data_IF_336794731656
#
_entry.id   IF_336794731656
#
_cell.length_a   1.000
_cell.length_b   1.000
_cell.length_c   1.000
_cell.angle_alpha   90.00
_cell.angle_beta   90.00
_cell.angle_gamma   90.00
#
_symmetry.space_group_name_H-M   'P 1'
#
loop_
_entity.id
_entity.type
_entity.pdbx_description
1 polymer ?
#
# COMPACT_ATOMS: atom_id res chain seq x y z
N UNK A 1 11.38 -15.41 -29.11
CA UNK A 1 10.41 -14.00 -28.80
C UNK A 1 11.73 -13.56 -28.51
N UNK A 2 11.89 -12.58 -29.33
CA UNK A 2 12.92 -11.20 -29.16
C UNK A 2 11.71 -10.36 -29.23
N UNK A 3 11.74 -9.60 -27.88
CA UNK A 3 10.85 -8.46 -27.76
C UNK A 3 11.96 -7.52 -27.84
N UNK A 4 11.96 -6.49 -28.73
CA UNK A 4 12.57 -5.58 -29.30
C UNK A 4 12.87 -4.80 -27.88
N UNK A 5 13.93 -5.10 -27.85
CA UNK A 5 14.96 -4.35 -25.89
C UNK A 5 14.52 -2.68 -26.33
N UNK A 6 13.54 -2.28 -25.52
CA UNK A 6 12.67 -0.86 -25.61
C UNK A 6 13.70 0.30 -25.23
N UNK A 7 15.32 -0.37 -24.76
CA UNK A 7 16.62 0.93 -24.53
C UNK A 7 17.42 0.49 -25.19
N UNK A 8 17.47 0.21 -26.66
CA UNK A 8 18.43 0.07 -27.62
C UNK A 8 18.97 1.40 -27.99
N UNK A 9 19.38 2.06 -27.85
CA UNK A 9 20.24 3.47 -28.27
C UNK A 9 20.37 4.25 -27.06
N UNK A 10 19.47 3.59 -26.34
CA UNK A 10 19.50 5.39 -24.98
C UNK A 10 20.65 4.54 -23.84
N UNK A 11 21.43 5.88 -23.28
CA UNK A 11 22.11 5.71 -22.99
C UNK A 11 22.26 6.73 -21.32
N UNK A 12 21.69 5.44 -20.54
CA UNK A 12 21.63 6.28 -18.76
C UNK A 12 22.75 6.77 -17.97
N UNK A 13 22.40 8.18 -17.15
CA UNK A 13 23.33 8.71 -16.28
C UNK A 13 23.87 7.68 -14.91
N UNK A 14 22.45 6.94 -14.41
CA UNK A 14 22.30 5.98 -13.53
C UNK A 14 20.99 4.94 -13.63
N UNK A 15 21.64 3.61 -13.67
CA UNK A 15 20.29 2.82 -13.51
C UNK A 15 20.28 2.01 -11.91
N UNK A 16 19.14 2.14 -11.46
CA UNK A 16 19.05 1.61 -10.33
C UNK A 16 18.20 0.57 -10.39
N UNK A 17 18.47 -0.90 -10.06
CA UNK A 17 18.19 -2.12 -9.61
C UNK A 17 17.82 -2.31 -8.55
N UNK A 18 16.31 -2.43 -8.15
CA UNK A 18 15.90 -2.45 -6.98
C UNK A 18 15.35 -4.52 -6.90
N UNK A 19 15.98 -5.26 -7.80
CA UNK A 19 15.22 -6.28 -8.34
C UNK A 19 16.36 -7.41 -7.38
N UNK A 20 16.10 -8.34 -6.84
CA UNK A 20 16.86 -9.48 -6.15
C UNK A 20 17.19 -10.50 -7.00
N UNK A 21 17.19 -10.58 -8.12
CA UNK A 21 16.95 -11.75 -9.44
C UNK A 21 18.31 -11.33 -10.01
N UNK A 22 18.95 -12.45 -9.83
CA UNK A 22 20.52 -12.08 -10.84
C UNK A 22 20.45 -12.27 -11.95
N UNK A 23 20.05 -12.92 -12.75
CA UNK A 23 19.76 -13.00 -14.39
C UNK A 23 18.86 -11.39 -14.85
N UNK A 24 17.46 -11.43 -13.76
CA UNK A 24 17.27 -9.96 -14.00
C UNK A 24 18.36 -8.88 -14.38
N UNK A 25 19.29 -8.39 -13.11
CA UNK A 25 20.15 -7.72 -13.01
C UNK A 25 21.29 -7.33 -13.74
N UNK A 26 21.39 -8.65 -14.39
CA UNK A 26 22.52 -8.65 -15.77
C UNK A 26 22.34 -8.78 -16.93
N UNK A 27 20.56 -9.07 -17.43
CA UNK A 27 20.49 -8.62 -18.24
C UNK A 27 20.18 -6.92 -17.94
N UNK A 28 19.99 -6.60 -17.20
CA UNK A 28 19.85 -4.67 -17.21
C UNK A 28 21.04 -3.95 -16.68
N UNK A 29 22.19 -4.73 -16.40
CA UNK A 29 23.18 -3.96 -16.28
C UNK A 29 23.94 -4.33 -17.77
N UNK A 30 23.50 -4.98 -18.65
CA UNK A 30 23.86 -4.73 -20.24
C UNK A 30 23.45 -3.16 -21.02
N UNK A 31 22.72 -2.83 -20.37
CA UNK A 31 22.12 -1.59 -21.23
C UNK A 31 23.18 -0.54 -20.50
N UNK A 32 23.04 0.38 -21.96
CA UNK A 32 23.89 1.36 -21.64
C UNK A 32 24.12 2.01 -20.38
N UNK A 33 24.79 2.13 -19.60
CA UNK A 33 24.90 3.49 -18.46
C UNK A 33 26.28 3.69 -18.05
N UNK A 34 26.65 5.43 -16.86
CA UNK A 34 27.80 5.51 -16.71
C UNK A 34 27.83 5.06 -15.31
N UNK A 35 26.66 4.64 -14.38
CA UNK A 35 26.73 3.95 -12.83
C UNK A 35 25.43 3.11 -12.74
N UNK A 36 25.61 2.04 -12.32
CA UNK A 36 24.83 1.03 -11.61
C UNK A 36 24.85 0.59 -10.70
N UNK A 37 23.22 0.55 -9.64
CA UNK A 37 23.35 0.43 -8.41
C UNK A 37 22.24 -0.78 -8.51
N UNK A 38 22.98 -1.73 -7.25
CA UNK A 38 22.11 -3.23 -7.37
C UNK A 38 22.41 -3.62 -5.79
N UNK A 39 21.03 -3.79 -5.29
CA UNK A 39 21.64 -4.64 -3.54
C UNK A 39 21.36 -6.20 -4.05
N UNK A 40 21.56 -6.65 -5.20
CA UNK A 40 21.37 -7.98 -5.70
C UNK A 40 22.94 -8.07 -5.65
N UNK A 41 22.76 -9.40 -4.63
CA UNK A 41 23.85 -10.63 -4.23
C UNK A 41 25.15 -9.88 -3.32
N UNK A 42 24.69 -8.96 -2.54
CA UNK A 42 24.96 -7.89 -1.34
C UNK A 42 25.92 -6.99 -2.12
N UNK A 43 25.39 -6.27 -3.10
CA UNK A 43 26.34 -5.11 -4.01
C UNK A 43 27.56 -5.96 -5.10
N UNK A 44 27.37 -7.15 -5.17
CA UNK A 44 28.24 -7.52 -6.43
C UNK A 44 27.97 -7.02 -7.39
N UNK A 45 27.26 -6.64 -8.55
CA UNK A 45 26.91 -6.34 -9.31
C UNK A 45 26.81 -4.30 -9.51
N UNK A 46 27.07 -3.59 -8.32
CA UNK A 46 26.67 -2.55 -8.04
C UNK A 46 28.26 -1.56 -8.23
N UNK A 47 27.91 -0.45 -8.38
CA UNK A 47 29.10 0.28 -8.75
C UNK A 47 29.41 1.09 -7.23
N UNK A 48 28.33 0.96 -5.94
CA UNK A 48 28.15 1.42 -5.48
C UNK A 48 28.67 0.49 -4.38
N UNK A 49 29.31 0.72 -2.92
CA UNK A 49 29.46 -0.14 -2.09
C UNK A 49 28.79 0.57 -0.99
N UNK A 50 28.42 -0.19 -0.13
CA UNK A 50 27.80 -0.07 1.46
C UNK A 50 28.86 0.64 2.60
N UNK A 51 29.32 1.23 1.78
CA UNK A 51 30.98 1.73 3.23
C UNK A 51 30.25 2.34 4.33
N UNK A 52 28.98 2.98 4.33
CA UNK A 52 27.88 3.30 5.54
C UNK A 52 27.22 2.33 6.27
N UNK A 53 27.70 0.83 6.34
CA UNK A 53 26.76 0.25 7.12
C UNK A 53 24.87 0.17 6.77
N UNK A 54 24.96 0.70 5.97
CA UNK A 54 23.37 1.07 5.72
C UNK A 54 22.71 -0.77 6.03
N UNK A 55 21.65 -0.40 6.74
CA UNK A 55 20.55 -1.84 6.44
C UNK A 55 19.59 -2.09 5.33
N UNK A 56 19.91 -2.79 4.74
CA UNK A 56 18.76 -3.53 3.90
C UNK A 56 18.12 -4.71 4.01
N UNK A 57 18.74 -5.14 5.27
CA UNK A 57 17.30 -5.86 5.82
C UNK A 57 16.39 -6.44 6.62
N UNK A 58 15.13 -6.91 7.11
CA UNK A 58 14.77 -6.84 7.96
C UNK A 58 14.21 -5.41 8.52
N UNK A 59 13.93 -4.50 7.63
CA UNK A 59 14.21 -3.32 7.54
C UNK A 59 12.71 -2.27 6.72
N UNK A 60 11.64 -1.73 7.11
CA UNK A 60 10.42 -0.86 7.02
C UNK A 60 10.77 -0.76 5.09
N UNK A 61 9.64 -0.74 4.09
CA UNK A 61 10.58 -0.35 2.92
C UNK A 61 10.48 0.85 2.21
N UNK A 62 9.69 1.82 2.21
CA UNK A 62 10.41 2.86 2.47
C UNK A 62 11.95 3.96 3.05
N UNK A 63 12.03 3.20 4.57
CA UNK A 63 13.66 3.07 4.73
C UNK A 63 14.33 2.58 3.70
N UNK A 64 14.43 1.27 3.30
CA UNK A 64 15.35 0.91 2.18
C UNK A 64 15.31 1.86 1.04
N UNK A 65 14.63 2.47 0.53
CA UNK A 65 14.77 3.48 -0.75
C UNK A 65 15.11 4.33 -0.36
N UNK A 66 15.47 4.95 1.04
CA UNK A 66 16.16 5.85 1.49
C UNK A 66 17.70 6.09 1.62
N UNK A 67 17.83 4.35 2.42
CA UNK A 67 19.26 4.13 2.17
C UNK A 67 19.82 4.02 1.18
N UNK A 68 18.95 3.66 -0.36
CA UNK A 68 19.42 3.33 -1.35
C UNK A 68 20.03 4.71 -1.43
N UNK A 69 19.01 5.59 -1.46
CA UNK A 69 19.06 7.30 -2.28
C UNK A 69 19.99 7.88 -1.52
N UNK A 70 20.64 7.35 0.43
CA UNK A 70 21.75 8.31 0.86
C UNK A 70 22.93 7.45 0.30
N UNK A 71 23.09 6.62 -0.01
CA UNK A 71 24.14 6.03 -0.59
C UNK A 71 24.80 6.11 -2.22
N UNK A 72 23.65 6.39 -3.07
CA UNK A 72 23.95 6.90 -4.13
C UNK A 72 24.19 8.26 -4.13
N UNK A 73 24.08 9.51 -3.39
CA UNK A 73 23.57 10.68 -3.04
C UNK A 73 25.21 11.37 -2.56
N UNK A 74 26.01 10.59 -1.65
CA UNK A 74 26.56 10.52 -0.73
C UNK A 74 26.38 11.06 0.53
N UNK A 75 24.74 11.30 0.90
CA UNK A 75 24.43 12.19 1.66
C UNK A 75 23.10 11.41 2.53
N UNK A 76 23.01 10.97 3.79
CA UNK A 76 22.47 10.57 4.79
C UNK A 76 20.82 11.00 5.15
N UNK A 77 19.94 10.48 4.32
CA UNK A 77 18.49 11.52 4.75
C UNK A 77 17.97 10.65 5.59
N UNK A 78 17.54 11.15 7.08
CA UNK A 78 17.37 10.67 8.55
C UNK A 78 15.98 10.78 8.53
N UNK A 79 14.97 12.03 7.60
CA UNK A 79 13.86 12.17 7.61
C UNK A 79 13.09 11.92 6.28
N UNK A 80 12.08 11.04 6.34
CA UNK A 80 11.48 10.67 4.90
C UNK A 80 10.36 11.80 4.96
N UNK A 81 11.00 12.44 3.82
CA UNK A 81 9.80 13.86 3.49
C UNK A 81 8.29 13.12 3.44
N UNK A 82 7.33 14.33 4.08
CA UNK A 82 6.06 14.29 3.44
C UNK A 82 5.77 14.83 2.27
N UNK A 83 4.69 13.75 1.39
CA UNK A 83 4.11 13.66 0.66
C UNK A 83 3.27 14.89 0.65
N UNK A 84 3.59 15.88 -0.45
CA UNK A 84 2.45 17.22 -0.77
C UNK A 84 1.11 16.16 -2.12
N UNK A 85 -0.08 16.05 -1.54
CA UNK A 85 -1.01 15.36 -2.70
C UNK A 85 -1.16 16.70 -3.10
N UNK A 86 -1.40 16.48 -4.87
CA UNK A 86 -2.12 17.52 -5.38
C UNK A 86 -3.15 18.14 -5.67
N UNK A 87 -3.54 18.59 -5.96
CA UNK A 87 -4.91 19.12 -5.96
C UNK A 87 -5.52 18.58 -7.03
N UNK A 88 -6.58 17.92 -6.66
CA UNK A 88 -7.39 17.05 -7.76
C UNK A 88 -8.84 17.43 -7.82
N UNK A 89 -9.35 17.67 -9.31
CA UNK A 89 -10.90 18.64 -9.39
C UNK A 89 -11.78 17.41 -8.84
N UNK A 90 -11.54 16.20 -9.33
CA UNK A 90 -13.04 15.35 -9.29
C UNK A 90 -12.85 14.56 -8.12
N UNK A 91 -12.23 14.99 -6.94
CA UNK A 91 -12.13 14.57 -5.99
C UNK A 91 -12.85 15.58 -4.73
N UNK A 92 -12.98 17.22 -5.27
CA UNK A 92 -14.28 17.68 -5.22
C UNK A 92 -15.77 17.65 -4.46
N UNK A 93 -16.36 17.65 -3.61
CA UNK A 93 -17.52 17.37 -3.45
C UNK A 93 -18.20 16.13 -3.73
N UNK A 94 -17.28 14.88 -3.74
CA UNK A 94 -17.36 13.50 -3.44
C UNK A 94 -18.01 12.81 -1.94
N UNK A 95 -17.73 13.53 -0.87
CA UNK A 95 -17.27 13.02 0.51
C UNK A 95 -17.03 14.69 1.37
N UNK A 96 -18.39 14.65 1.48
CA UNK A 96 -19.31 16.12 1.99
C UNK A 96 -19.58 15.83 3.73
N UNK A 97 -19.46 15.09 4.28
CA UNK A 97 -19.69 14.33 5.83
C UNK A 97 -18.16 14.42 6.74
N UNK A 98 -18.24 14.67 8.30
CA UNK A 98 -17.30 14.85 8.78
C UNK A 98 -16.35 13.76 8.68
N UNK A 99 -15.06 14.13 8.89
CA UNK A 99 -14.00 13.57 8.79
C UNK A 99 -13.70 12.42 9.91
N UNK A 100 -14.31 12.48 10.77
CA UNK A 100 -14.06 11.79 11.97
C UNK A 100 -15.41 10.66 12.36
N UNK A 101 -16.40 10.97 11.62
CA UNK A 101 -17.09 9.81 11.24
C UNK A 101 -16.89 8.80 10.39
N UNK A 102 -15.91 9.27 9.07
CA UNK A 102 -15.92 8.78 8.26
C UNK A 102 -15.00 7.48 8.32
N UNK A 103 -15.44 6.09 8.08
CA UNK A 103 -14.67 5.02 8.15
C UNK A 103 -14.62 4.47 6.47
N UNK A 104 -12.63 4.21 6.27
CA UNK A 104 -12.78 3.38 4.78
C UNK A 104 -12.33 2.13 4.89
N UNK A 105 -12.79 1.34 3.99
CA UNK A 105 -12.59 -0.19 3.95
C UNK A 105 -11.93 -0.49 2.59
N UNK A 106 -11.00 -1.45 2.41
CA UNK A 106 -10.50 -1.67 1.45
C UNK A 106 -10.24 -3.08 1.32
N UNK A 107 -10.71 -3.63 0.80
CA UNK A 107 -10.54 -5.29 0.83
C UNK A 107 -9.67 -5.93 -0.45
N UNK A 108 -9.45 -5.22 -1.33
CA UNK A 108 -8.38 -5.51 -2.23
C UNK A 108 -7.11 -5.76 -1.87
N UNK A 109 -6.62 -6.27 -2.77
CA UNK A 109 -5.06 -6.38 -2.73
C UNK A 109 -4.84 -7.55 -4.05
N UNK A 110 -3.42 -7.13 -4.34
CA UNK A 110 -2.83 -7.61 -5.71
C UNK A 110 -2.97 -8.79 -6.22
N UNK A 111 -3.55 -9.81 -4.67
CA UNK A 111 -3.38 -11.56 -4.98
C UNK A 111 -4.77 -11.47 -4.16
N UNK A 112 -4.77 -12.75 -4.47
CA UNK A 112 -5.82 -12.89 -3.48
C UNK A 112 -5.37 -14.14 -2.18
N UNK A 113 -4.57 -14.67 -2.33
CA UNK A 113 -3.73 -14.87 -1.42
C UNK A 113 -3.81 -13.77 -0.11
N UNK A 114 -3.81 -12.30 -0.45
CA UNK A 114 -3.53 -11.55 0.68
C UNK A 114 -4.61 -11.41 1.06
N UNK A 115 -5.65 -11.43 0.97
CA UNK A 115 -7.31 -11.12 1.04
C UNK A 115 -8.06 -11.28 1.83
N UNK A 116 -8.31 -10.86 3.25
CA UNK A 116 -9.55 -11.38 3.95
C UNK A 116 -10.78 -11.70 2.79
N UNK A 117 -11.40 -12.41 4.02
CA UNK A 117 -12.87 -12.79 2.97
C UNK A 117 -14.38 -11.45 3.06
N UNK A 118 -14.23 -10.79 2.00
CA UNK A 118 -15.13 -9.53 1.53
C UNK A 118 -16.27 -9.84 2.64
N UNK A 119 -16.89 -10.92 3.11
CA UNK A 119 -18.09 -11.02 3.81
C UNK A 119 -17.69 -10.87 5.37
N UNK A 120 -16.73 -11.22 5.74
CA UNK A 120 -16.49 -10.86 6.75
C UNK A 120 -16.05 -9.07 6.91
N UNK A 121 -15.76 -8.42 5.95
CA UNK A 121 -15.81 -6.61 5.97
C UNK A 121 -17.17 -6.18 5.90
N UNK A 122 -18.03 -6.90 5.08
CA UNK A 122 -19.13 -6.31 5.42
C UNK A 122 -19.75 -6.79 6.71
N UNK A 123 -19.30 -7.53 7.04
CA UNK A 123 -20.15 -7.96 8.71
C UNK A 123 -19.09 -6.93 9.05
N UNK A 124 -18.06 -6.25 9.38
CA UNK A 124 -17.60 -5.19 10.47
C UNK A 124 -18.24 -4.19 9.48
N UNK A 125 -18.58 -3.96 8.70
CA UNK A 125 -19.46 -2.52 8.01
C UNK A 125 -20.67 -2.29 8.53
N UNK A 126 -22.05 -3.13 8.78
CA UNK A 126 -22.57 -2.88 9.55
C UNK A 126 -22.72 -2.89 10.77
N UNK A 127 -21.73 -3.40 11.62
CA UNK A 127 -21.23 -3.07 12.99
C UNK A 127 -21.03 -1.67 13.06
N UNK A 128 -20.42 -1.29 12.22
CA UNK A 128 -19.66 -0.27 12.52
C UNK A 128 -20.73 1.26 11.94
N UNK A 129 -21.43 0.43 11.24
CA UNK A 129 -22.77 1.72 10.64
C UNK A 129 -23.61 1.22 11.89
N UNK A 130 -24.22 0.51 12.46
CA UNK A 130 -25.11 0.59 13.73
C UNK A 130 -24.28 1.67 14.93
N UNK A 131 -22.46 1.40 14.76
CA UNK A 131 -22.51 2.54 15.70
C UNK A 131 -22.42 4.07 15.27
N UNK A 132 -23.23 4.07 14.33
CA UNK A 132 -23.02 6.32 13.55
C UNK A 132 -21.71 6.23 12.77
N UNK A 133 -21.08 5.35 12.35
CA UNK A 133 -20.07 5.76 11.16
C UNK A 133 -20.74 5.99 9.91
N UNK A 134 -20.20 6.34 8.70
CA UNK A 134 -20.42 6.55 7.71
C UNK A 134 -19.23 5.48 6.93
N UNK A 135 -19.28 4.51 6.34
CA UNK A 135 -18.52 3.59 6.08
C UNK A 135 -18.65 3.84 4.16
N UNK A 136 -17.23 3.60 3.87
CA UNK A 136 -16.64 3.83 2.15
C UNK A 136 -15.77 3.01 2.05
N UNK A 137 -16.43 2.46 0.84
CA UNK A 137 -15.44 1.00 0.49
C UNK A 137 -14.72 1.48 -0.81
N UNK A 138 -13.34 1.67 -0.53
CA UNK A 138 -12.70 1.70 -1.89
C UNK A 138 -12.05 0.54 -2.50
N UNK A 139 -12.79 0.41 -3.59
CA UNK A 139 -12.74 -0.99 -4.75
C UNK A 139 -12.13 -0.69 -5.83
N UNK A 140 -10.73 -1.11 -6.12
CA UNK A 140 -9.94 -1.10 -7.33
C UNK A 140 -10.46 -1.37 -8.72
N UNK A 141 -10.04 -1.81 -10.07
CA UNK A 141 -10.82 -1.82 -10.62
C UNK A 141 -10.63 -3.37 -11.13
N UNK A 142 -9.86 -4.31 -10.03
CA UNK A 142 -9.91 -5.62 -9.90
C UNK A 142 -11.05 -6.27 -9.03
N UNK A 143 -11.81 -5.41 -8.09
CA UNK A 143 -12.68 -5.39 -6.97
C UNK A 143 -14.02 -4.95 -7.53
N UNK A 144 -14.72 -4.63 -8.82
CA UNK A 144 -16.18 -4.74 -9.48
C UNK A 144 -16.69 -5.66 -9.11
N UNK A 145 -16.83 -7.17 -8.53
CA UNK A 145 -17.13 -7.72 -8.30
C UNK A 145 -18.00 -7.34 -7.22
N UNK A 146 -17.45 -6.74 -5.86
CA UNK A 146 -18.16 -6.34 -4.77
C UNK A 146 -19.09 -5.27 -4.74
N UNK A 147 -18.75 -4.85 -6.14
CA UNK A 147 -19.61 -2.87 -5.95
C UNK A 147 -20.82 -3.21 -5.71
N UNK A 148 -21.71 -3.79 -6.42
CA UNK A 148 -22.95 -4.47 -6.26
C UNK A 148 -23.30 -4.87 -4.99
N UNK A 149 -22.58 -5.51 -3.99
CA UNK A 149 -22.69 -6.12 -3.08
C UNK A 149 -22.69 -4.63 -2.23
N UNK A 150 -22.19 -4.10 -2.15
CA UNK A 150 -21.80 -2.97 -1.03
C UNK A 150 -22.74 -2.05 -1.73
N UNK A 151 -23.38 -1.59 -2.73
CA UNK A 151 -24.35 -0.33 -3.12
C UNK A 151 -25.75 -1.50 -2.60
N UNK A 152 -26.22 -2.89 -2.60
CA UNK A 152 -27.31 -3.58 -1.96
C UNK A 152 -27.06 -3.39 -0.33
N UNK A 153 -26.45 -3.02 -0.08
CA UNK A 153 -26.30 -2.91 1.40
C UNK A 153 -25.85 -1.81 1.69
N UNK A 154 -26.07 -0.65 0.80
CA UNK A 154 -26.10 0.75 1.14
C UNK A 154 -24.93 1.54 1.78
N UNK A 155 -23.89 0.88 1.19
CA UNK A 155 -22.40 1.31 1.09
C UNK A 155 -22.43 2.74 0.33
N UNK A 156 -21.45 3.38 0.44
CA UNK A 156 -20.32 4.31 -0.03
C UNK A 156 -19.56 3.87 -0.77
N UNK A 157 -19.39 3.73 -2.14
CA UNK A 157 -17.86 3.39 -2.99
C UNK A 157 -18.00 4.77 -3.87
N UNK A 158 -16.83 5.68 -3.45
CA UNK A 158 -16.52 7.07 -3.89
C UNK A 158 -15.51 7.31 -4.66
N UNK A 159 -15.21 5.72 -5.28
CA UNK A 159 -14.36 5.90 -6.51
C UNK A 159 -15.35 5.38 -7.54
N UNK A 160 -16.45 5.11 -7.99
CA UNK A 160 -17.19 4.59 -8.69
C UNK A 160 -18.52 5.34 -8.65
N UNK A 161 -19.28 5.32 -10.12
CA UNK A 161 -20.17 6.39 -10.15
C UNK A 161 -20.80 5.36 -11.20
N UNK A 162 -22.31 5.56 -11.52
CA UNK A 162 -23.08 4.37 -12.65
C UNK A 162 -22.38 3.52 -12.55
N UNK A 163 -21.50 2.71 -11.96
CA UNK A 163 -20.63 1.28 -12.40
C UNK A 163 -19.69 1.32 -12.97
N UNK A 164 -19.23 2.70 -13.50
CA UNK A 164 -18.08 2.90 -14.24
C UNK A 164 -16.94 3.74 -12.76
N UNK A 165 -15.91 3.30 -12.85
CA UNK A 165 -14.38 3.68 -12.01
C UNK A 165 -14.62 5.27 -12.71
N UNK A 166 -14.55 6.28 -11.47
CA UNK A 166 -14.32 7.69 -11.77
C UNK A 166 -12.92 8.15 -12.22
N UNK A 167 -12.11 7.41 -11.50
CA UNK A 167 -10.69 7.89 -11.90
C UNK A 167 -9.75 6.50 -11.58
N UNK A 168 -8.89 6.24 -11.43
CA UNK A 168 -8.01 5.47 -11.80
C UNK A 168 -6.73 6.32 -11.07
N UNK A 169 -6.34 7.56 -11.02
CA UNK A 169 -5.59 8.64 -10.58
C UNK A 169 -5.10 8.20 -9.39
N UNK A 170 -4.10 7.87 -8.84
CA UNK A 170 -3.40 7.61 -6.77
C UNK A 170 -3.60 8.86 -6.48
N UNK A 171 -3.45 10.13 -6.95
CA UNK A 171 -3.84 11.32 -6.48
C UNK A 171 -5.31 11.57 -6.04
N UNK A 172 -6.12 11.22 -6.88
CA UNK A 172 -8.17 11.06 -6.64
C UNK A 172 -8.10 9.99 -5.37
N UNK A 173 -7.61 8.92 -5.15
CA UNK A 173 -7.65 8.10 -4.20
C UNK A 173 -7.32 8.84 -2.70
N UNK A 174 -5.90 9.30 -3.06
CA UNK A 174 -5.46 9.71 -2.12
C UNK A 174 -5.72 11.09 -1.07
N UNK A 175 -6.43 12.15 -2.14
CA UNK A 175 -7.44 12.84 -1.85
C UNK A 175 -8.59 12.76 -0.91
N UNK A 176 -9.30 11.35 -1.61
CA UNK A 176 -10.27 10.83 -0.63
C UNK A 176 -10.17 10.36 0.61
N UNK A 177 -9.24 9.81 0.79
CA UNK A 177 -8.47 9.57 1.78
C UNK A 177 -8.56 10.36 3.10
N UNK A 178 -7.83 11.72 2.58
CA UNK A 178 -8.18 12.79 3.51
C UNK A 178 -9.43 13.49 3.90
N UNK A 179 -10.54 12.70 3.71
CA UNK A 179 -11.75 12.28 3.86
C UNK A 179 -11.68 11.87 5.49
N UNK A 180 -11.35 10.63 5.09
CA UNK A 180 -11.01 9.58 6.26
C UNK A 180 -10.64 9.35 7.58
N UNK A 181 -11.50 9.13 8.52
CA UNK A 181 -10.67 9.01 10.30
C UNK A 181 -9.75 8.07 10.05
N UNK A 182 -9.95 7.10 9.48
CA UNK A 182 -8.88 5.37 9.28
C UNK A 182 -9.40 4.92 8.23
N UNK A 183 -8.54 3.70 8.20
CA UNK A 183 -8.50 2.71 6.89
C UNK A 183 -8.99 1.18 7.79
N UNK A 184 -9.46 0.47 7.20
CA UNK A 184 -9.38 -1.32 7.45
C UNK A 184 -9.35 -1.60 6.01
N UNK A 185 -8.25 -2.48 6.05
CA UNK A 185 -7.60 -2.70 4.42
C UNK A 185 -6.98 -4.04 4.90
N UNK A 186 -6.39 -5.00 3.99
CA UNK A 186 -5.21 -5.99 3.49
C UNK A 186 -4.14 -5.06 3.15
N UNK A 187 -3.11 -5.96 3.04
CA UNK A 187 -1.79 -5.89 2.18
C UNK A 187 -1.00 -5.21 0.89
N UNK A 188 -2.08 -3.67 0.63
CA UNK A 188 -2.55 -3.75 -0.85
C UNK A 188 -1.83 -1.88 -0.81
N UNK A 189 -2.13 -1.96 -2.22
CA UNK A 189 -1.70 -0.48 -3.00
C UNK A 189 -2.97 1.07 -2.24
N UNK A 190 -3.76 0.53 -1.87
CA UNK A 190 -4.56 0.88 -1.41
C UNK A 190 -4.23 2.00 -0.51
N UNK A 191 -4.03 0.82 1.05
CA UNK A 191 -3.24 0.78 2.01
C UNK A 191 -2.29 2.55 2.15
N UNK A 192 -1.24 1.97 1.44
CA UNK A 192 -0.06 2.89 1.21
C UNK A 192 -0.41 4.03 0.74
N UNK A 193 -1.36 4.59 0.30
CA UNK A 193 -2.40 5.55 -0.75
C UNK A 193 -2.72 6.46 0.45
N UNK A 194 -3.53 5.78 1.65
CA UNK A 194 -3.67 6.28 2.91
C UNK A 194 -2.79 6.56 3.72
N UNK A 195 -1.78 6.11 3.91
CA UNK A 195 -0.98 6.49 4.60
C UNK A 195 -0.18 7.50 4.26
N UNK A 196 -0.07 7.34 3.27
CA UNK A 196 1.09 9.20 2.45
C UNK A 196 0.12 10.30 2.55
N UNK A 197 -1.31 10.05 2.53
CA UNK A 197 -2.59 10.71 2.90
C UNK A 197 -2.26 11.35 4.21
N UNK A 198 -1.91 10.60 5.16
CA UNK A 198 -1.77 10.91 6.82
C UNK A 198 -3.03 10.16 7.10
N UNK A 199 -3.49 9.46 7.07
CA UNK A 199 -4.14 8.26 7.39
C UNK A 199 -4.22 7.27 7.99
N UNK A 200 -4.33 6.63 9.50
CA UNK A 200 -4.29 5.47 10.08
C UNK A 200 -4.44 4.75 9.32
N UNK A 201 -3.98 3.44 9.57
CA UNK A 201 -5.00 2.42 8.77
C UNK A 201 -4.70 0.87 10.22
N UNK A 202 -5.45 0.43 10.12
CA UNK A 202 -5.52 -1.65 10.56
C UNK A 202 -5.46 -2.04 9.20
N UNK A 203 -4.17 -2.87 9.28
CA UNK A 203 -4.08 -3.43 8.00
C UNK A 203 -3.64 -5.11 8.81
N UNK A 204 -4.69 -6.29 7.90
CA UNK A 204 -4.30 -7.29 7.97
C UNK A 204 -3.40 -8.37 6.98
N UNK A 205 -2.46 -8.83 7.84
CA UNK A 205 -1.54 -9.90 7.00
C UNK A 205 -1.75 -11.08 6.82
N UNK A 206 -1.21 -11.66 6.09
CA UNK A 206 -1.10 -13.40 5.46
C UNK A 206 0.30 -13.73 5.27
N UNK A 207 0.59 -13.71 4.27
CA UNK A 207 1.67 -14.15 3.81
C UNK A 207 3.15 -12.95 4.03
N UNK A 208 2.91 -11.94 3.77
CA UNK A 208 3.50 -11.16 3.55
C UNK A 208 4.46 -10.80 5.28
N UNK A 209 5.22 -10.39 5.31
CA UNK A 209 6.04 -9.53 6.12
C UNK A 209 5.41 -8.31 6.85
N UNK A 210 4.60 -8.18 7.63
CA UNK A 210 4.00 -6.96 8.26
C UNK A 210 5.19 -5.65 8.47
N UNK A 211 6.65 -6.16 8.93
CA UNK A 211 7.65 -5.48 9.69
C UNK A 211 8.53 -4.45 8.28
N UNK A 212 8.14 -5.04 7.41
CA UNK A 212 8.37 -4.95 5.78
C UNK A 212 7.66 -3.61 5.38
N UNK A 213 6.38 -3.57 5.55
CA UNK A 213 4.79 -3.38 4.59
C UNK A 213 4.35 -2.44 5.77
N UNK A 214 4.11 -2.30 6.28
CA UNK A 214 3.94 -1.35 7.59
C UNK A 214 4.33 0.10 7.64
N UNK A 215 3.74 1.07 7.73
CA UNK A 215 4.71 1.79 7.76
C UNK A 215 4.26 2.46 9.81
N UNK A 216 5.42 2.78 9.98
CA UNK A 216 5.82 3.17 11.73
C UNK A 216 4.90 4.82 11.54
N UNK A 217 4.06 4.76 12.91
CA UNK A 217 3.05 5.61 13.26
C UNK A 217 1.76 5.78 12.22
N UNK A 218 1.75 5.16 11.41
CA UNK A 218 0.50 4.97 10.82
C UNK A 218 -0.26 3.83 10.51
N UNK A 219 0.09 2.34 10.65
CA UNK A 219 -0.17 1.43 10.33
C UNK A 219 -0.26 0.61 11.72
N UNK A 220 -1.43 -0.08 12.51
CA UNK A 220 -1.50 -0.84 13.02
C UNK A 220 -1.44 -2.34 12.68
N UNK A 221 -0.93 -3.57 12.63
CA UNK A 221 -1.02 -4.49 11.85
C UNK A 221 -1.84 -5.72 12.48
N UNK A 222 -2.14 -6.63 11.51
CA UNK A 222 -2.82 -8.29 12.33
C UNK A 222 -2.02 -8.85 11.88
N UNK A 223 -1.09 -9.79 12.37
CA UNK A 223 -0.47 -10.75 11.32
C UNK A 223 -1.34 -12.30 11.59
N UNK A 224 -1.48 -12.55 10.71
CA UNK A 224 -2.65 -13.62 10.94
C UNK A 224 -1.61 -15.40 11.48
N UNK A 225 -0.78 -15.30 11.47
CA UNK A 225 0.38 -16.40 11.52
C UNK A 225 0.92 -16.49 13.36
N UNK A 226 0.28 -14.85 13.86
CA UNK A 226 0.58 -15.30 15.15
C UNK A 226 -0.49 -15.36 16.15
N UNK A 227 -1.79 -15.50 15.23
CA UNK A 227 -2.69 -16.68 15.93
C UNK A 227 -3.00 -17.63 15.48
N UNK A 228 -1.76 -18.29 14.91
CA UNK A 228 -1.50 -19.68 14.30
C UNK A 228 -2.52 -20.01 13.02
N UNK A 229 -2.44 -19.00 12.81
CA UNK A 229 -3.57 -18.76 11.28
C UNK A 229 -2.97 -19.13 10.09
N UNK A 230 -2.93 -20.11 9.14
CA UNK A 230 -2.35 -20.46 7.89
C UNK A 230 -2.59 -18.92 6.65
N UNK A 231 -3.50 -19.39 6.36
CA UNK A 231 -4.57 -18.47 5.15
C UNK A 231 -5.58 -17.53 6.11
N UNK A 232 -4.84 -15.87 5.31
CA UNK A 232 -5.87 -15.08 5.86
C UNK A 232 -6.81 -14.78 5.72
N UNK A 233 -7.80 -15.47 4.76
CA UNK A 233 -9.39 -15.87 4.73
C UNK A 233 -10.10 -16.87 5.93
N UNK A 234 -8.87 -16.95 6.64
CA UNK A 234 -9.66 -18.03 7.89
C UNK A 234 -9.75 -16.97 9.18
N UNK A 235 -9.17 -16.03 8.94
CA UNK A 235 -9.35 -15.03 10.08
C UNK A 235 -9.88 -15.22 10.96
N UNK A 236 -10.26 -15.18 11.82
CA UNK A 236 -11.78 -15.04 12.78
C UNK A 236 -12.42 -13.47 13.14
N UNK A 237 -13.25 -13.15 12.67
CA UNK A 237 -14.02 -11.88 12.78
C UNK A 237 -14.17 -11.08 13.82
N UNK A 238 -14.50 -12.00 15.18
CA UNK A 238 -14.09 -11.96 16.01
C UNK A 238 -12.83 -11.44 16.95
N UNK A 239 -12.16 -12.13 16.45
CA UNK A 239 -10.60 -11.52 16.68
C UNK A 239 -10.18 -10.21 15.28
N UNK A 240 -10.49 -10.40 14.59
CA UNK A 240 -10.20 -8.76 13.74
C UNK A 240 -10.76 -7.83 14.85
N UNK A 241 -12.30 -8.00 15.41
CA UNK A 241 -13.34 -7.17 16.16
C UNK A 241 -11.96 -6.12 17.60
N UNK A 242 -11.91 -7.59 18.36
CA UNK A 242 -10.71 -7.12 19.23
C UNK A 242 -9.84 -6.05 19.07
N UNK A 243 -8.73 -6.38 17.72
CA UNK A 243 -7.90 -5.70 17.28
C UNK A 243 -8.27 -4.14 16.35
N UNK A 244 -9.68 -4.01 16.16
CA UNK A 244 -10.24 -3.00 15.75
C UNK A 244 -10.48 -1.75 16.99
N UNK A 245 -11.01 -2.57 18.06
CA UNK A 245 -11.15 -1.81 18.97
C UNK A 245 -9.93 -1.43 19.44
N UNK A 246 -8.99 -1.90 19.77
CA UNK A 246 -7.73 -1.49 20.61
C UNK A 246 -6.54 -0.47 19.24
N UNK A 247 -6.89 -0.55 17.90
CA UNK A 247 -7.09 0.69 17.00
C UNK A 247 -7.57 1.92 17.02
N UNK A 248 -9.20 1.61 17.48
CA UNK A 248 -9.88 2.56 17.82
C UNK A 248 -9.36 3.79 18.90
N UNK A 249 -9.26 2.70 19.82
CA UNK A 249 -8.18 3.90 20.98
C UNK A 249 -6.93 4.94 20.68
N UNK A 250 -6.64 4.21 19.11
CA UNK A 250 -5.88 5.49 18.83
C UNK A 250 -5.57 6.24 17.87
N UNK A 251 -6.94 6.51 17.45
CA UNK A 251 -7.02 7.53 16.13
C UNK A 251 -8.00 8.34 16.21
#
# INVERSE_FOLDING_TARGET
FKKKNKFLGKKFDLIIDLQKVVLRTLNLKKVPHKSFFSTCTNFIFSDYKNDKDFIFKGIYIERFYFNILSLIANNYFEKIPNIKIPKNKLSENIINTDKDTNIAIAPGAGNRIRQWDFQKYLEIAKDLREKGFNIYFFLGPQEQEYLNLCLENNFLCPEWKDGKMISNNITFTMKLAEKMKCLLCNDGGTAWMFEFAGVKTLKIFGVTDEKKFSRPGYCQTIQVNDYGIKEIKDFPVEEYKKNLDKFFETV
#
